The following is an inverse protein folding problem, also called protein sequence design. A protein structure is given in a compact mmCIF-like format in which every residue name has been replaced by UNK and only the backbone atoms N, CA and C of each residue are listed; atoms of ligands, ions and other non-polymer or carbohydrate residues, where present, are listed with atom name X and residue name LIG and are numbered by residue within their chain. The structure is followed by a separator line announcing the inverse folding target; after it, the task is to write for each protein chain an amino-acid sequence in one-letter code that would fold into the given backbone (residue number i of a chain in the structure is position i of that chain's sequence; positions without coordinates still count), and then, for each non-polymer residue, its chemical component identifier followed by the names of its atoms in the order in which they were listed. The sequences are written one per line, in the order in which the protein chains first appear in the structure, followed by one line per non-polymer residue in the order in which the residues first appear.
data_IF_943153898590
#
_entry.id   IF_943153898590
#
_cell.length_a   1.000
_cell.length_b   1.000
_cell.length_c   1.000
_cell.angle_alpha   90.00
_cell.angle_beta   90.00
_cell.angle_gamma   90.00
#
_symmetry.space_group_name_H-M   'P 1'
#
loop_
_entity.id
_entity.type
_entity.pdbx_description
1 polymer ?
#
# COMPACT_ATOMS: atom_id res chain seq x y z
N UNK A 1 0.86 18.22 18.40
CA UNK A 1 1.65 17.47 17.26
C UNK A 1 0.38 16.45 16.46
N UNK A 2 0.40 17.09 15.20
CA UNK A 2 0.10 15.95 13.66
C UNK A 2 0.12 14.97 14.16
N UNK A 3 -1.10 14.27 13.94
CA UNK A 3 -1.44 12.30 14.32
C UNK A 3 -1.04 12.01 12.67
N UNK A 4 -0.42 11.34 12.03
CA UNK A 4 -0.24 10.52 11.00
C UNK A 4 -2.26 9.76 10.96
N UNK A 5 -3.05 9.91 10.07
CA UNK A 5 -3.95 9.49 9.77
C UNK A 5 -3.61 8.15 8.85
N UNK A 6 -4.07 7.22 9.44
CA UNK A 6 -3.74 5.74 9.23
C UNK A 6 -5.10 5.05 8.16
N UNK A 7 -6.09 5.72 8.88
CA UNK A 7 -7.56 4.29 8.31
C UNK A 7 -7.46 4.30 6.70
N UNK A 8 -6.53 5.61 5.95
CA UNK A 8 -7.23 5.28 4.19
C UNK A 8 -6.08 4.08 3.79
N UNK A 9 -4.83 4.13 5.01
CA UNK A 9 -3.91 2.72 4.24
C UNK A 9 -4.40 1.46 4.83
N UNK A 10 -5.00 1.44 5.91
CA UNK A 10 -5.97 0.12 6.75
C UNK A 10 -6.68 -0.62 5.65
N UNK A 11 -7.93 0.61 5.11
CA UNK A 11 -9.11 0.35 4.56
C UNK A 11 -8.23 -0.47 3.11
N UNK A 12 -7.74 0.50 2.51
CA UNK A 12 -6.98 -0.50 1.02
C UNK A 12 -6.24 -1.41 1.77
N UNK A 13 -5.48 -1.91 2.55
CA UNK A 13 -4.86 -2.92 2.76
C UNK A 13 -5.73 -4.05 3.10
N UNK A 14 -6.85 -4.18 3.93
CA UNK A 14 -8.01 -4.63 4.25
C UNK A 14 -8.83 -5.36 3.01
N UNK A 15 -9.16 -4.28 2.37
CA UNK A 15 -9.95 -4.70 0.96
C UNK A 15 -8.71 -5.43 0.44
N UNK A 16 -7.25 -5.28 -0.03
CA UNK A 16 -6.45 -6.67 -0.69
C UNK A 16 -6.52 -7.84 0.08
N UNK A 17 -6.09 -7.94 1.50
CA UNK A 17 -6.42 -9.14 1.89
C UNK A 17 -7.34 -9.84 1.78
N UNK A 18 -8.60 -9.32 2.04
CA UNK A 18 -9.66 -10.04 1.87
C UNK A 18 -10.19 -10.36 0.10
N UNK A 19 -9.69 -9.84 -0.74
CA UNK A 19 -9.74 -9.96 -1.79
C UNK A 19 -8.42 -10.98 -1.87
N UNK A 20 -7.43 -11.11 -1.68
CA UNK A 20 -6.36 -12.47 -1.88
C UNK A 20 -7.35 -13.68 -1.45
N UNK A 21 -7.86 -13.59 0.12
CA UNK A 21 -8.32 -14.58 0.58
C UNK A 21 -9.39 -15.58 -0.06
N UNK A 22 -10.23 -14.59 -0.64
CA UNK A 22 -11.14 -14.97 -1.60
C UNK A 22 -10.78 -16.02 -3.11
N UNK A 23 -9.70 -15.39 -3.54
CA UNK A 23 -8.59 -16.16 -4.47
C UNK A 23 -8.08 -17.08 -4.06
N UNK A 24 -8.03 -16.98 -3.05
CA UNK A 24 -7.06 -18.68 -2.54
C UNK A 24 -7.90 -19.62 -2.27
N UNK A 25 -9.37 -19.23 -2.52
CA UNK A 25 -10.50 -20.89 -2.92
C UNK A 25 -10.28 -20.70 -4.15
N UNK A 26 -9.06 -21.99 -4.81
CA UNK A 26 -8.74 -22.09 -6.04
C UNK A 26 -10.38 -23.26 -6.63
N UNK A 27 -10.29 -23.90 -5.80
CA UNK A 27 -11.79 -24.98 -6.14
C UNK A 27 -13.01 -23.34 -6.39
N UNK A 28 -13.40 -22.55 -6.02
CA UNK A 28 -14.13 -21.72 -6.42
C UNK A 28 -13.64 -20.67 -7.40
N UNK A 29 -12.59 -20.43 -7.65
CA UNK A 29 -11.72 -19.22 -8.41
C UNK A 29 -11.70 -20.11 -10.36
N UNK A 30 -11.53 -21.36 -10.20
CA UNK A 30 -11.60 -22.22 -11.21
C UNK A 30 -13.01 -22.70 -11.35
N UNK A 31 -14.06 -22.53 -10.89
CA UNK A 31 -15.32 -22.75 -11.25
C UNK A 31 -15.97 -21.40 -12.08
N UNK A 32 -15.32 -20.35 -12.10
CA UNK A 32 -15.45 -18.94 -12.90
C UNK A 32 -15.34 -19.28 -14.25
N UNK A 33 -15.91 -18.00 -15.14
CA UNK A 33 -15.89 -18.03 -16.46
C UNK A 33 -13.77 -17.60 -16.61
N UNK A 34 -13.11 -17.82 -18.00
CA UNK A 34 -11.47 -17.31 -17.86
C UNK A 34 -12.15 -16.07 -17.41
N UNK A 35 -12.76 -15.17 -18.67
CA UNK A 35 -12.44 -13.73 -18.16
C UNK A 35 -12.90 -13.18 -17.54
N UNK A 36 -13.69 -13.90 -16.06
CA UNK A 36 -14.43 -13.71 -14.64
C UNK A 36 -13.41 -13.54 -13.95
N UNK A 37 -11.99 -14.83 -14.00
CA UNK A 37 -10.99 -15.06 -13.74
C UNK A 37 -9.76 -14.09 -13.71
N UNK A 38 -9.84 -13.45 -15.40
CA UNK A 38 -8.85 -12.24 -15.54
C UNK A 38 -8.86 -10.98 -14.65
N UNK A 39 -10.55 -10.71 -14.76
CA UNK A 39 -11.20 -9.50 -14.13
C UNK A 39 -10.22 -9.57 -12.44
N UNK A 40 -11.01 -10.88 -11.80
CA UNK A 40 -10.41 -10.88 -10.51
C UNK A 40 -9.43 -10.28 -10.24
N UNK A 41 -8.19 -11.39 -11.01
CA UNK A 41 -6.58 -11.00 -10.96
C UNK A 41 -6.75 -9.72 -11.42
N UNK A 42 -7.04 -8.93 -12.52
CA UNK A 42 -6.68 -7.28 -12.72
C UNK A 42 -7.46 -6.60 -11.27
N UNK A 43 -8.00 -6.85 -10.77
CA UNK A 43 -8.85 -6.43 -9.63
C UNK A 43 -7.92 -6.62 -8.28
N UNK A 44 -7.21 -7.73 -7.90
CA UNK A 44 -6.53 -7.93 -6.97
C UNK A 44 -5.21 -7.03 -7.36
N UNK A 45 -4.63 -6.92 -8.70
CA UNK A 45 -3.54 -5.79 -9.10
C UNK A 45 -3.80 -4.55 -8.85
N UNK A 46 -4.69 -3.74 -9.41
CA UNK A 46 -5.29 -2.63 -8.86
C UNK A 46 -5.27 -2.52 -7.33
N UNK A 47 -6.07 -3.50 -6.53
CA UNK A 47 -5.94 -3.37 -5.32
C UNK A 47 -4.35 -2.83 -4.58
N UNK A 48 -3.12 -4.35 -5.01
CA UNK A 48 -2.28 -4.25 -4.55
C UNK A 48 -1.51 -2.48 -5.55
N UNK A 49 -1.91 -2.16 -6.20
CA UNK A 49 -1.28 -1.05 -6.87
C UNK A 49 -1.68 0.21 -5.38
N UNK A 50 -3.11 0.46 -5.10
CA UNK A 50 -3.12 1.03 -4.06
C UNK A 50 -2.72 1.05 -2.84
N UNK A 51 -2.46 -0.08 -2.19
CA UNK A 51 -1.82 -0.21 -0.73
C UNK A 51 -0.38 0.29 -1.45
N UNK A 52 0.50 -0.33 -2.38
CA UNK A 52 1.91 0.07 -2.68
C UNK A 52 2.08 1.77 -2.43
N UNK A 53 1.04 2.71 -3.29
CA UNK A 53 1.23 3.80 -3.36
C UNK A 53 0.49 4.34 -2.37
N UNK A 54 -0.38 4.41 -1.64
CA UNK A 54 -1.17 4.74 -0.22
C UNK A 54 0.36 4.73 1.22
N UNK A 55 0.68 2.77 1.20
CA UNK A 55 2.30 2.97 1.98
C UNK A 55 3.16 4.01 1.74
N UNK A 56 3.69 4.32 0.43
CA UNK A 56 5.07 5.30 -0.11
C UNK A 56 4.44 6.58 0.69
N UNK A 57 2.92 6.99 0.24
CA UNK A 57 2.38 8.35 0.57
C UNK A 57 2.52 8.66 2.91
N UNK A 58 2.47 7.47 3.06
CA UNK A 58 2.43 7.51 4.56
C UNK A 58 3.94 7.60 5.11
N UNK A 59 4.81 6.94 4.30
CA UNK A 59 5.71 7.26 4.63
C UNK A 59 6.29 8.21 4.42
N UNK A 60 6.43 8.78 3.17
CA UNK A 60 7.08 10.15 3.00
C UNK A 60 6.38 11.04 4.22
N UNK A 61 4.91 11.14 4.14
CA UNK A 61 4.46 11.83 5.64
C UNK A 61 5.24 11.57 6.86
N UNK A 62 5.31 10.71 6.96
CA UNK A 62 5.78 10.16 8.67
C UNK A 62 7.45 10.83 8.72
N UNK A 63 7.90 10.76 7.70
CA UNK A 63 9.43 11.29 7.52
C UNK A 63 9.13 12.63 6.93
N UNK A 64 8.30 13.54 6.53
CA UNK A 64 8.17 15.03 6.54
C UNK A 64 7.58 15.37 8.23
N UNK A 65 7.13 14.53 9.44
CA UNK A 65 6.51 14.57 10.38
C UNK A 65 7.76 14.63 11.10
N UNK A 66 9.06 13.95 10.73
CA UNK A 66 9.92 13.64 11.86
C UNK A 66 11.25 14.46 10.74
N UNK A 67 11.08 14.83 10.23
CA UNK A 67 11.92 15.79 8.91
C UNK A 67 11.70 17.67 9.76
N UNK A 68 10.22 17.52 9.97
CA UNK A 68 9.88 19.27 10.36
C UNK A 68 10.36 19.62 12.00
N UNK A 69 11.24 18.27 12.67
CA UNK A 69 12.60 18.61 13.79
C UNK A 69 13.57 18.42 13.27
N UNK A 70 14.22 18.23 12.30
CA UNK A 70 15.53 17.89 11.73
C UNK A 70 15.44 18.21 10.05
N UNK A 71 16.57 19.56 10.43
CA UNK A 71 17.15 19.93 9.15
C UNK A 71 15.85 20.07 7.16
N UNK A 72 15.14 19.97 6.62
CA UNK A 72 14.70 19.60 5.62
C UNK A 72 15.47 18.60 4.35
N UNK A 73 14.71 17.80 4.82
CA UNK A 73 14.89 16.45 3.88
C UNK A 73 14.22 16.62 2.17
N UNK A 74 14.68 16.93 1.53
CA UNK A 74 14.16 16.76 0.13
C UNK A 74 14.01 15.32 -0.20
N UNK A 75 12.66 14.68 -0.20
CA UNK A 75 12.82 13.20 -0.68
C UNK A 75 12.65 13.40 -2.22
N UNK A 76 13.39 13.31 -3.26
CA UNK A 76 13.66 13.50 -4.50
C UNK A 76 13.24 11.72 -4.54
N UNK A 77 13.73 10.90 -4.47
CA UNK A 77 13.38 9.79 -5.04
C UNK A 77 12.72 8.52 -4.13
N UNK A 78 12.03 7.89 -4.48
CA UNK A 78 11.55 6.65 -3.75
C UNK A 78 12.29 5.64 -3.26
N UNK A 79 13.81 5.35 -3.63
CA UNK A 79 14.98 4.95 -2.83
C UNK A 79 15.41 5.53 -1.71
N UNK A 80 15.33 6.83 -1.85
CA UNK A 80 15.72 7.94 -0.79
C UNK A 80 14.64 7.98 0.21
N UNK A 81 13.40 7.42 -0.23
CA UNK A 81 12.24 7.62 1.26
C UNK A 81 12.31 6.06 1.91
N UNK A 82 12.89 4.91 1.07
CA UNK A 82 13.13 3.94 1.68
C UNK A 82 14.09 3.86 2.97
N UNK A 83 15.34 4.41 2.10
CA UNK A 83 16.56 4.68 3.04
C UNK A 83 16.46 5.41 4.12
N UNK A 84 15.77 6.48 3.83
CA UNK A 84 15.61 7.23 5.22
C UNK A 84 14.33 6.65 6.42
N UNK A 85 13.64 5.44 5.95
CA UNK A 85 12.57 5.24 6.52
C UNK A 85 12.87 3.60 7.49
N UNK A 86 14.20 2.92 6.82
CA UNK A 86 15.25 2.41 7.70
C UNK A 86 15.63 2.80 8.24
N UNK A 87 16.64 4.08 8.62
CA UNK A 87 17.31 4.77 9.64
C UNK A 87 16.68 4.75 10.54
N UNK A 88 15.41 5.78 10.54
CA UNK A 88 14.61 5.78 11.68
C UNK A 88 13.36 5.15 12.02
N UNK A 89 14.02 3.85 11.54
CA UNK A 89 13.06 2.50 12.15
C UNK A 89 13.86 2.05 13.79
#
# INVERSE_FOLDING_TARGET
MEKLELQPLRDTFTSLTETLVELEDIAWFNQQKPVIQDTLIAGAIQKFEFVYERSLKMMIRQLKLMAISDENVELNDFRDVLREAVKKA
#
